data_IF_825975591824
#
_entry.id   IF_825975591824
#
_cell.length_a   1.000
_cell.length_b   1.000
_cell.length_c   1.000
_cell.angle_alpha   90.00
_cell.angle_beta   90.00
_cell.angle_gamma   90.00
#
_symmetry.space_group_name_H-M   'P 1'
#
loop_
_entity.id
_entity.type
_entity.pdbx_description
1 polymer ?
#
# COMPACT_ATOMS: atom_id res chain seq x y z
N UNK A 1 -39.43 -15.04 -7.66
CA UNK A 1 -38.33 -14.11 -7.69
C UNK A 1 -37.41 -14.79 -7.06
N UNK A 2 -36.40 -15.59 -7.99
CA UNK A 2 -35.07 -16.12 -7.82
C UNK A 2 -34.46 -14.99 -7.57
N UNK A 3 -33.22 -15.10 -6.63
CA UNK A 3 -31.87 -14.90 -5.88
C UNK A 3 -30.92 -14.94 -7.18
N UNK A 4 -30.97 -14.79 -8.06
CA UNK A 4 -30.45 -14.14 -8.88
C UNK A 4 -29.02 -13.86 -8.49
N UNK A 5 -28.98 -12.94 -7.67
CA UNK A 5 -27.85 -11.79 -7.04
C UNK A 5 -27.12 -12.50 -6.35
N UNK A 6 -27.21 -13.28 -5.92
CA UNK A 6 -26.14 -13.85 -4.36
C UNK A 6 -25.47 -14.97 -5.21
N UNK A 7 -25.40 -16.20 -6.31
CA UNK A 7 -25.01 -16.95 -6.94
C UNK A 7 -24.04 -16.94 -8.19
N UNK A 8 -24.30 -15.29 -8.75
CA UNK A 8 -23.35 -15.23 -10.04
C UNK A 8 -23.74 -13.79 -9.88
N UNK A 9 -22.27 -13.23 -9.22
CA UNK A 9 -21.66 -11.99 -9.76
C UNK A 9 -21.04 -12.19 -11.04
N UNK A 10 -22.24 -11.89 -11.79
CA UNK A 10 -21.56 -11.56 -13.36
C UNK A 10 -20.75 -10.02 -13.49
N UNK A 11 -20.52 -9.65 -14.75
CA UNK A 11 -19.90 -8.15 -14.45
C UNK A 11 -21.08 -7.17 -14.75
N UNK A 12 -22.27 -7.11 -15.26
CA UNK A 12 -23.59 -6.74 -14.67
C UNK A 12 -23.83 -6.43 -13.38
N UNK A 13 -24.12 -7.19 -12.64
CA UNK A 13 -23.73 -7.15 -11.15
C UNK A 13 -22.92 -5.60 -10.49
N UNK A 14 -21.30 -6.18 -10.97
CA UNK A 14 -20.28 -5.76 -10.49
C UNK A 14 -20.46 -3.74 -11.31
N UNK A 15 -21.07 -3.72 -12.00
CA UNK A 15 -21.36 -2.44 -13.28
C UNK A 15 -22.25 -1.62 -12.18
N UNK A 16 -23.42 -2.22 -11.62
CA UNK A 16 -24.63 -1.68 -11.39
C UNK A 16 -24.33 -1.21 -9.68
N UNK A 17 -23.27 -2.06 -8.94
CA UNK A 17 -22.79 -1.98 -8.11
C UNK A 17 -22.09 -0.62 -8.09
N UNK A 18 -21.22 -0.58 -8.74
CA UNK A 18 -20.37 0.61 -9.20
C UNK A 18 -20.68 1.79 -9.72
N UNK A 19 -21.84 2.09 -10.02
CA UNK A 19 -22.71 2.58 -10.88
C UNK A 19 -23.90 3.37 -9.32
N UNK A 20 -24.10 2.77 -8.42
CA UNK A 20 -24.42 3.20 -7.46
C UNK A 20 -23.71 3.94 -6.22
N UNK A 21 -22.03 2.99 -6.35
CA UNK A 21 -20.99 3.93 -5.24
C UNK A 21 -20.33 5.05 -6.12
N UNK A 22 -20.47 4.93 -7.45
CA UNK A 22 -20.00 6.46 -7.64
C UNK A 22 -21.63 7.75 -7.87
N UNK A 23 -22.35 7.27 -8.04
CA UNK A 23 -23.89 8.29 -7.50
C UNK A 23 -23.91 8.30 -6.19
N UNK A 24 -23.39 7.82 -5.08
CA UNK A 24 -23.48 8.52 -3.28
C UNK A 24 -21.82 9.10 -3.33
N UNK A 25 -20.70 8.87 -3.80
CA UNK A 25 -20.05 8.97 -3.65
C UNK A 25 -19.57 10.28 -5.12
N UNK A 26 -20.01 10.13 -5.57
CA UNK A 26 -19.41 11.17 -7.11
C UNK A 26 -18.23 10.46 -7.86
N UNK A 27 -18.14 10.60 -9.19
CA UNK A 27 -17.01 9.75 -9.86
C UNK A 27 -15.68 11.01 -9.41
N UNK A 28 -15.89 11.93 -8.61
CA UNK A 28 -14.41 12.68 -8.62
C UNK A 28 -13.82 11.79 -7.44
N UNK A 29 -14.87 11.36 -6.11
CA UNK A 29 -14.21 11.35 -4.77
C UNK A 29 -12.95 10.02 -4.78
N UNK A 30 -13.87 8.96 -5.84
CA UNK A 30 -12.52 7.39 -6.12
C UNK A 30 -11.42 8.20 -6.69
N UNK A 31 -11.06 8.67 -7.69
CA UNK A 31 -9.77 9.02 -8.02
C UNK A 31 -8.79 10.16 -7.06
N UNK A 32 -9.79 10.74 -6.34
CA UNK A 32 -8.82 11.75 -5.45
C UNK A 32 -8.47 10.62 -3.98
N UNK A 33 -9.52 9.71 -3.72
CA UNK A 33 -8.68 8.67 -2.95
C UNK A 33 -8.45 7.65 -3.01
N UNK A 34 -7.93 6.84 -4.27
CA UNK A 34 -7.11 6.41 -4.76
C UNK A 34 -5.45 7.02 -4.99
N UNK A 35 -5.73 8.35 -5.37
CA UNK A 35 -4.34 9.61 -5.10
C UNK A 35 -3.56 9.61 -4.01
N UNK A 36 -4.64 9.85 -3.04
CA UNK A 36 -4.45 10.44 -1.65
C UNK A 36 -3.58 8.70 -0.76
N UNK A 37 -4.00 7.65 -1.24
CA UNK A 37 -4.00 6.23 -0.77
C UNK A 37 -2.50 6.13 -1.32
N UNK A 38 -2.23 6.02 -2.73
CA UNK A 38 -1.25 5.75 -3.51
C UNK A 38 0.08 6.62 -3.27
N UNK A 39 -0.21 7.90 -2.85
CA UNK A 39 0.43 8.98 -2.33
C UNK A 39 0.93 8.46 -0.66
N UNK A 40 0.09 8.32 -0.16
CA UNK A 40 0.79 7.70 1.20
C UNK A 40 1.16 6.51 1.28
N UNK A 41 1.06 5.44 0.76
CA UNK A 41 1.52 4.43 0.24
C UNK A 41 2.96 4.14 -0.10
N UNK A 42 3.75 5.37 -0.75
CA UNK A 42 4.65 5.64 -1.50
C UNK A 42 5.51 6.03 -0.08
N UNK A 43 5.10 6.80 0.23
CA UNK A 43 5.89 8.01 1.26
C UNK A 43 6.17 6.54 2.65
N UNK A 44 5.17 6.07 2.57
CA UNK A 44 5.27 4.82 3.77
C UNK A 44 6.56 4.16 3.40
N UNK A 45 6.69 3.31 2.18
CA UNK A 45 7.59 2.50 1.92
C UNK A 45 8.85 2.95 1.54
N UNK A 46 8.80 4.68 0.94
CA UNK A 46 9.84 5.31 1.27
C UNK A 46 10.80 5.42 2.73
N UNK A 47 10.09 5.65 3.72
CA UNK A 47 10.62 5.79 4.90
C UNK A 47 10.60 4.75 5.48
N UNK A 48 10.09 3.07 5.24
CA UNK A 48 10.63 2.47 5.46
C UNK A 48 12.11 1.53 4.89
N UNK A 49 11.98 1.92 3.65
CA UNK A 49 13.52 1.46 2.85
C UNK A 49 14.50 2.71 3.71
N UNK A 50 14.54 3.81 3.53
CA UNK A 50 15.24 4.69 4.55
C UNK A 50 15.39 4.17 6.02
N UNK A 51 14.52 3.74 6.51
CA UNK A 51 15.07 3.02 7.91
C UNK A 51 16.01 1.56 7.83
N UNK A 52 15.42 0.83 7.13
CA UNK A 52 16.01 -0.67 6.76
C UNK A 52 17.62 -0.25 6.56
N UNK A 53 17.73 0.67 5.53
CA UNK A 53 19.24 0.93 5.07
C UNK A 53 20.10 1.70 6.14
N UNK A 54 19.75 2.56 7.02
CA UNK A 54 20.35 3.15 8.34
C UNK A 54 20.44 2.06 9.47
N UNK A 55 19.56 1.06 9.58
CA UNK A 55 19.93 -0.16 10.42
C UNK A 55 20.92 -0.90 9.89
N UNK A 56 21.36 -1.01 8.87
CA UNK A 56 21.91 -2.21 8.10
C UNK A 56 23.15 -1.33 7.87
N UNK A 57 23.22 -0.12 7.51
CA UNK A 57 24.83 0.79 7.71
C UNK A 57 25.11 1.06 9.27
N UNK A 58 24.15 0.87 10.23
CA UNK A 58 24.69 0.85 11.33
C UNK A 58 24.88 -0.37 12.15
N UNK A 59 24.49 -1.89 11.75
CA UNK A 59 25.17 -3.05 11.83
C UNK A 59 26.27 -3.07 11.17
N UNK A 60 26.90 -2.33 10.51
CA UNK A 60 27.77 -2.65 9.39
C UNK A 60 29.30 -2.34 10.12
N UNK A 61 28.54 -1.17 10.74
CA UNK A 61 29.98 0.24 11.06
C UNK A 61 30.22 -0.45 12.31
N UNK A 62 29.06 -1.30 13.35
CA UNK A 62 29.49 -2.09 14.43
C UNK A 62 30.03 -3.01 13.94
N UNK A 63 30.24 -4.16 13.30
CA UNK A 63 30.56 -5.20 13.03
C UNK A 63 32.01 -4.78 12.56
N UNK A 64 32.36 -3.58 11.95
CA UNK A 64 33.83 -3.16 11.57
C UNK A 64 34.85 -2.89 12.43
N UNK A 65 34.09 -1.90 13.41
CA UNK A 65 34.77 -1.06 14.66
C UNK A 65 35.34 -2.78 15.86
N UNK A 66 34.27 -3.31 15.79
CA UNK A 66 34.65 -4.95 16.68
C UNK A 66 35.59 -5.48 16.03
N UNK A 67 36.21 -5.78 14.82
CA UNK A 67 37.09 -6.33 13.53
C UNK A 67 38.23 -5.71 14.01
N UNK A 68 38.05 -4.39 13.86
CA UNK A 68 39.39 -3.46 14.49
C UNK A 68 40.20 -3.27 15.44
N UNK A 69 39.24 -3.73 16.70
CA UNK A 69 39.54 -3.69 18.13
C UNK A 69 40.01 -4.98 18.16
N UNK A 70 39.96 -5.81 17.64
CA UNK A 70 40.28 -7.01 18.17
C UNK A 70 41.54 -7.80 17.23
N UNK A 71 41.87 -6.83 16.31
CA UNK A 71 43.21 -6.96 15.69
C UNK A 71 44.62 -6.50 15.77
N UNK A 72 44.20 -5.42 17.38
CA UNK A 72 45.11 -4.59 17.92
C UNK A 72 45.45 -5.23 19.07
#
# INVERSE_FOLDING_TARGET
MNLLFLGNLGSTEVLVILLIVLLLFGGKKIPELMRGLGSGIREFNNAKNNISNEIREGMRDADRKNLDSENK
#
